data_IF_173882922338
#
_entry.id   IF_173882922338
#
_cell.length_a   1.000
_cell.length_b   1.000
_cell.length_c   1.000
_cell.angle_alpha   90.00
_cell.angle_beta   90.00
_cell.angle_gamma   90.00
#
_symmetry.space_group_name_H-M   'P 1'
#
loop_
_entity.id
_entity.type
_entity.pdbx_description
1 polymer ?
#
# COMPACT_ATOMS: atom_id res chain seq x y z
N UNK A 1 26.64 32.43 -14.20
CA UNK A 1 25.54 32.35 -12.60
C UNK A 1 24.12 31.44 -13.72
N UNK A 2 24.03 30.56 -13.70
CA UNK A 2 23.13 30.01 -14.62
C UNK A 2 21.66 30.01 -14.30
N UNK A 3 21.20 30.56 -15.24
CA UNK A 3 19.31 31.08 -14.72
C UNK A 3 18.81 29.87 -14.54
N UNK A 4 18.21 29.41 -13.22
CA UNK A 4 17.72 28.19 -12.32
C UNK A 4 16.10 28.14 -13.73
N UNK A 5 16.12 27.33 -14.81
CA UNK A 5 14.70 26.83 -15.16
C UNK A 5 13.81 26.25 -14.52
N UNK A 6 12.98 26.78 -13.75
CA UNK A 6 11.91 26.17 -13.16
C UNK A 6 10.94 26.84 -12.23
N UNK A 7 9.93 28.03 -12.29
CA UNK A 7 9.09 28.34 -11.18
C UNK A 7 9.01 27.30 -10.39
N UNK A 8 9.04 28.26 -8.47
CA UNK A 8 8.40 27.41 -7.76
C UNK A 8 7.15 27.68 -7.48
N UNK A 9 6.35 28.26 -8.22
CA UNK A 9 4.93 28.03 -8.38
C UNK A 9 4.12 27.19 -8.51
N UNK A 10 4.78 25.95 -8.69
CA UNK A 10 3.94 24.87 -8.92
C UNK A 10 4.34 23.71 -8.31
N UNK A 11 5.05 24.33 -6.78
CA UNK A 11 5.64 23.22 -5.88
C UNK A 11 4.10 22.67 -5.48
N UNK A 12 4.18 21.25 -4.77
CA UNK A 12 2.83 20.76 -4.52
C UNK A 12 1.15 20.86 -5.18
N UNK A 13 1.35 21.16 -6.20
CA UNK A 13 0.09 21.47 -6.83
C UNK A 13 -0.82 20.59 -7.06
N UNK A 14 -0.56 19.48 -7.24
CA UNK A 14 -0.61 17.51 -7.52
C UNK A 14 -1.03 16.95 -5.63
N UNK A 15 -0.69 17.29 -5.32
CA UNK A 15 -0.98 16.82 -3.45
C UNK A 15 -1.90 17.74 -3.23
N UNK A 16 -2.07 18.67 -3.26
CA UNK A 16 -2.92 19.99 -2.61
C UNK A 16 -3.99 20.30 -3.15
N UNK A 17 -4.27 19.78 -4.71
CA UNK A 17 -5.36 18.84 -5.22
C UNK A 17 -6.23 17.72 -5.09
N UNK A 18 -5.43 16.92 -4.33
CA UNK A 18 -5.75 15.44 -4.28
C UNK A 18 -6.63 15.71 -2.76
N UNK A 19 -8.23 15.31 -3.00
CA UNK A 19 -8.80 15.11 -1.76
C UNK A 19 -8.06 14.23 -0.37
N UNK A 20 -8.12 15.01 0.08
CA UNK A 20 -7.54 14.62 1.63
C UNK A 20 -8.35 13.70 2.10
N UNK A 21 -8.52 12.15 2.07
CA UNK A 21 -8.76 10.68 2.63
C UNK A 21 -8.83 10.49 3.95
N UNK A 22 -9.39 10.52 4.55
CA UNK A 22 -9.18 10.36 6.22
C UNK A 22 -8.83 8.19 6.17
N UNK A 23 -8.14 8.32 7.87
CA UNK A 23 -7.23 6.74 7.99
C UNK A 23 -8.70 5.75 8.29
N UNK A 24 -9.47 5.27 7.86
CA UNK A 24 -10.68 4.37 8.00
C UNK A 24 -9.92 3.54 9.10
N UNK A 25 -10.76 3.26 10.13
CA UNK A 25 -10.68 2.74 11.70
C UNK A 25 -10.43 1.21 11.03
N UNK A 26 -9.92 0.51 11.20
CA UNK A 26 -9.06 -0.79 11.19
C UNK A 26 -8.74 -1.43 12.09
N UNK A 27 -8.61 -3.17 12.78
CA UNK A 27 -8.77 -3.99 13.67
C UNK A 27 -6.99 -3.93 13.92
N UNK A 28 -6.69 -4.42 14.68
CA UNK A 28 -5.27 -4.43 15.33
C UNK A 28 -4.43 -5.52 14.15
N UNK A 29 -3.62 -5.33 13.51
CA UNK A 29 -3.26 -6.22 12.91
C UNK A 29 -2.45 -7.59 14.08
N UNK A 30 -2.66 -8.65 13.77
CA UNK A 30 -1.38 -9.87 13.78
C UNK A 30 -0.07 -9.38 13.95
N UNK A 31 0.50 -9.49 15.25
CA UNK A 31 1.92 -9.66 15.10
C UNK A 31 2.81 -10.36 15.41
N UNK A 32 4.51 -10.91 14.98
CA UNK A 32 4.98 -11.61 14.88
C UNK A 32 4.63 -12.95 15.02
N UNK A 33 4.00 -14.18 15.63
CA UNK A 33 4.04 -15.36 15.51
C UNK A 33 2.85 -15.89 14.84
N UNK A 34 2.06 -15.18 15.32
CA UNK A 34 0.36 -15.09 14.83
C UNK A 34 0.33 -15.02 13.70
N UNK A 35 0.75 -13.61 13.11
CA UNK A 35 0.86 -12.89 11.84
C UNK A 35 1.76 -14.42 10.78
N UNK A 36 2.82 -14.55 11.21
CA UNK A 36 3.59 -15.63 10.13
C UNK A 36 2.67 -17.03 9.97
N UNK A 37 1.76 -17.43 11.28
CA UNK A 37 0.70 -18.39 11.08
C UNK A 37 -0.40 -18.07 10.16
N UNK A 38 -1.16 -17.01 10.55
CA UNK A 38 -1.94 -16.92 9.43
C UNK A 38 -1.51 -16.70 7.97
N UNK A 39 -0.78 -15.61 7.73
CA UNK A 39 0.82 -16.09 6.11
C UNK A 39 0.39 -17.46 5.95
N UNK A 40 1.16 -18.24 6.80
CA UNK A 40 1.68 -19.71 5.96
C UNK A 40 -0.05 -20.43 5.68
N UNK A 41 -1.21 -20.40 6.70
CA UNK A 41 -2.54 -20.97 6.32
C UNK A 41 -3.09 -20.37 5.20
N UNK A 42 -3.22 -18.91 4.96
CA UNK A 42 -3.31 -18.40 3.58
C UNK A 42 -3.21 -18.59 2.06
N UNK A 43 -1.60 -18.53 2.63
CA UNK A 43 -1.03 -19.16 1.51
C UNK A 43 -0.55 -20.69 0.49
N UNK A 44 -0.60 -21.52 1.82
CA UNK A 44 -0.50 -23.14 0.98
C UNK A 44 -1.51 -23.70 1.57
N UNK A 45 -1.99 -23.51 2.85
CA UNK A 45 -2.76 -24.80 3.46
C UNK A 45 -4.40 -24.53 2.77
N UNK A 46 -4.84 -23.19 2.71
CA UNK A 46 -6.20 -22.73 2.35
C UNK A 46 -6.32 -22.63 0.56
N UNK A 47 -5.32 -22.92 0.26
CA UNK A 47 -5.36 -22.53 -1.67
C UNK A 47 -5.54 -23.68 -2.28
N UNK A 48 -6.56 -23.91 -3.17
CA UNK A 48 -6.40 -25.41 -3.76
C UNK A 48 -5.53 -24.79 -5.04
N UNK A 49 -4.79 -25.58 -5.32
CA UNK A 49 -4.05 -24.85 -7.18
C UNK A 49 -2.58 -24.38 -6.88
N UNK A 50 -1.74 -24.73 -6.18
CA UNK A 50 -0.39 -24.27 -6.40
C UNK A 50 -0.17 -22.66 -5.93
N UNK A 51 0.95 -22.20 -6.15
CA UNK A 51 1.30 -21.10 -5.93
C UNK A 51 0.63 -19.29 -6.69
N UNK A 52 -0.60 -19.10 -5.32
CA UNK A 52 -1.29 -17.90 -5.94
C UNK A 52 -0.77 -16.65 -6.64
N UNK A 53 -1.10 -16.06 -7.62
CA UNK A 53 -0.58 -14.55 -7.84
C UNK A 53 -1.05 -14.01 -6.46
N UNK A 54 -0.17 -13.30 -6.37
CA UNK A 54 -0.15 -12.33 -4.97
C UNK A 54 -0.49 -10.88 -5.73
N UNK A 55 -1.57 -10.59 -4.87
CA UNK A 55 -2.23 -8.89 -5.42
C UNK A 55 -2.89 -9.06 -6.11
N UNK A 56 -3.74 -10.70 -6.44
CA UNK A 56 -4.69 -10.16 -8.12
C UNK A 56 -5.48 -8.77 -8.06
N UNK A 57 -5.06 -8.17 -9.27
CA UNK A 57 -6.49 -7.27 -9.57
C UNK A 57 -7.56 -7.67 -9.94
N UNK A 58 -8.60 -7.70 -8.87
CA UNK A 58 -9.75 -8.52 -9.00
C UNK A 58 -10.50 -7.47 -10.26
#
# INVERSE_FOLDING_TARGET
>A
MAKAHGSLARAGKVKNQTPRVEKQQKKKASTGRAKKRHQYNRRFVNTVGGRKKCNPQS
#
